data_IF_427363138316
#
_entry.id   IF_427363138316
#
_cell.length_a   1.000
_cell.length_b   1.000
_cell.length_c   1.000
_cell.angle_alpha   90.00
_cell.angle_beta   90.00
_cell.angle_gamma   90.00
#
_symmetry.space_group_name_H-M   'P 1'
#
loop_
_entity.id
_entity.type
_entity.pdbx_description
1 polymer ?
#
# COMPACT_ATOMS: atom_id res chain seq x y z
N UNK A 1 -3.14 -2.41 -6.60
CA UNK A 1 -1.97 -2.75 -5.10
C UNK A 1 -1.12 -2.39 -6.34
N UNK A 2 0.28 -2.70 -4.97
CA UNK A 2 1.88 -2.17 -5.58
C UNK A 2 2.31 -3.00 -6.57
N UNK A 3 1.89 -3.99 -6.26
CA UNK A 3 2.17 -5.46 -7.81
C UNK A 3 1.62 -4.90 -9.13
N UNK A 4 0.66 -4.65 -9.03
CA UNK A 4 0.10 -3.89 -10.12
C UNK A 4 0.77 -2.45 -10.69
N UNK A 5 1.13 -1.80 -9.94
CA UNK A 5 1.58 -0.94 -10.06
C UNK A 5 3.24 -1.17 -10.75
N UNK A 6 4.04 -2.33 -10.01
CA UNK A 6 4.92 -2.76 -10.25
C UNK A 6 5.27 -3.86 -11.76
N UNK A 7 4.26 -3.79 -12.19
CA UNK A 7 4.12 -4.56 -13.51
C UNK A 7 3.96 -3.42 -14.50
N UNK A 8 3.30 -2.51 -14.34
CA UNK A 8 2.98 -1.56 -15.23
C UNK A 8 4.12 -0.50 -15.22
N UNK A 9 4.52 -0.20 -13.83
CA UNK A 9 5.65 0.54 -14.10
C UNK A 9 7.16 0.85 -13.66
N UNK A 10 7.38 -0.78 -13.79
CA UNK A 10 8.45 -1.92 -13.45
C UNK A 10 9.34 -1.40 -11.57
N UNK A 11 10.78 -1.08 -11.49
CA UNK A 11 11.34 -1.38 -10.15
C UNK A 11 10.63 0.30 -9.62
N UNK A 12 10.17 1.07 -10.34
CA UNK A 12 10.23 2.77 -9.90
C UNK A 12 9.32 2.72 -8.70
N UNK A 13 7.80 1.69 -8.69
CA UNK A 13 7.27 1.62 -7.33
C UNK A 13 8.36 1.72 -5.88
N UNK A 14 9.47 0.38 -5.95
CA UNK A 14 9.69 0.06 -4.88
C UNK A 14 10.95 1.32 -4.40
N UNK A 15 10.65 2.77 -5.31
CA UNK A 15 11.20 3.83 -4.41
C UNK A 15 10.01 4.52 -3.43
N UNK A 16 9.30 3.92 -3.23
CA UNK A 16 8.28 4.58 -2.17
C UNK A 16 8.45 3.90 -1.01
N UNK A 17 8.79 2.46 -1.70
CA UNK A 17 8.99 2.01 0.05
C UNK A 17 10.44 1.88 0.72
N UNK A 18 11.47 2.14 -0.61
CA UNK A 18 12.35 2.63 0.60
C UNK A 18 12.68 4.03 0.98
N UNK A 19 11.86 5.14 0.44
CA UNK A 19 11.61 5.94 1.31
C UNK A 19 11.05 5.89 2.13
N UNK A 20 10.02 5.25 2.46
CA UNK A 20 9.31 4.83 3.44
C UNK A 20 10.66 4.53 4.73
N UNK A 21 11.17 3.08 4.39
CA UNK A 21 12.45 2.92 5.09
C UNK A 21 13.27 3.90 5.99
N UNK A 22 13.41 5.11 5.40
CA UNK A 22 14.26 6.04 5.80
C UNK A 22 13.46 6.89 6.53
N UNK A 23 12.51 7.26 6.32
CA UNK A 23 11.47 8.30 7.36
C UNK A 23 11.16 7.52 8.29
N UNK A 24 10.35 5.67 8.81
CA UNK A 24 10.40 5.30 9.76
C UNK A 24 11.43 5.27 10.72
N UNK A 25 12.55 5.35 10.10
CA UNK A 25 13.88 5.53 10.95
C UNK A 25 14.11 6.52 11.65
N UNK A 26 13.69 7.17 10.92
CA UNK A 26 13.88 8.79 11.76
C UNK A 26 12.58 8.99 12.90
N UNK A 27 11.70 8.49 12.25
CA UNK A 27 10.70 8.45 13.40
C UNK A 27 10.93 8.06 14.62
N UNK A 28 11.49 6.83 13.96
CA UNK A 28 12.16 5.74 15.22
C UNK A 28 12.80 6.52 16.30
N UNK A 29 13.65 6.83 15.26
CA UNK A 29 14.99 7.67 16.52
C UNK A 29 14.48 8.96 17.27
N UNK A 30 13.90 10.05 16.16
CA UNK A 30 13.81 11.24 16.72
C UNK A 30 12.21 11.45 17.63
N UNK A 31 11.37 10.82 17.06
CA UNK A 31 10.02 10.93 17.68
C UNK A 31 9.62 9.65 19.00
N UNK A 32 9.77 8.71 19.17
CA UNK A 32 9.59 7.82 19.43
C UNK A 32 10.59 8.29 21.04
N UNK A 33 11.52 8.50 21.38
CA UNK A 33 12.02 8.74 22.90
C UNK A 33 11.02 10.59 23.39
N UNK A 34 10.58 11.69 22.22
CA UNK A 34 9.79 12.34 22.78
C UNK A 34 8.44 11.69 23.36
N UNK A 35 7.70 10.92 22.54
CA UNK A 35 6.67 9.93 23.03
C UNK A 35 6.46 9.58 24.60
N UNK A 36 7.43 8.91 24.59
CA UNK A 36 8.07 8.12 25.58
C UNK A 36 8.32 9.15 27.16
N UNK A 37 8.74 10.12 26.80
CA UNK A 37 9.33 11.53 27.70
C UNK A 37 8.47 12.07 28.50
N UNK A 38 6.79 12.74 26.91
CA UNK A 38 5.71 13.08 27.21
C UNK A 38 4.97 12.17 27.57
N UNK A 39 4.76 10.48 27.97
CA UNK A 39 3.85 9.56 29.14
C UNK A 39 2.47 9.83 27.93
N UNK A 40 2.45 10.23 26.61
CA UNK A 40 1.30 9.95 25.83
C UNK A 40 1.63 8.77 24.89
N UNK A 41 0.02 7.91 24.92
CA UNK A 41 -0.03 6.66 24.27
C UNK A 41 -0.62 7.50 23.17
N UNK A 42 -0.98 7.98 22.40
CA UNK A 42 -1.78 8.54 21.20
C UNK A 42 -1.46 10.06 20.77
N UNK A 43 -1.34 10.61 19.21
CA UNK A 43 -1.42 11.57 18.67
C UNK A 43 -2.31 12.43 19.44
N UNK A 44 -3.37 12.46 19.30
CA UNK A 44 -4.10 13.42 19.96
C UNK A 44 -3.84 14.11 21.33
N UNK A 45 -3.32 12.90 21.98
CA UNK A 45 -3.19 13.43 23.43
C UNK A 45 -1.81 14.04 23.43
N UNK A 46 -1.03 13.93 22.86
CA UNK A 46 0.66 14.56 22.18
C UNK A 46 0.16 15.90 22.14
N UNK A 47 -0.73 15.89 21.04
CA UNK A 47 -1.57 17.54 20.94
C UNK A 47 -1.80 18.25 21.46
N UNK A 48 -2.72 17.94 22.09
CA UNK A 48 -3.33 18.16 23.37
C UNK A 48 -2.70 18.53 24.72
N UNK A 49 -1.86 17.98 25.12
CA UNK A 49 -0.55 18.75 26.29
C UNK A 49 0.55 19.34 25.44
N UNK A 50 0.75 19.35 24.23
CA UNK A 50 1.92 20.45 23.63
C UNK A 50 0.81 21.78 23.45
N UNK A 51 -0.25 21.93 23.09
CA UNK A 51 -1.09 22.78 22.33
C UNK A 51 -1.77 23.31 23.98
N UNK A 52 -2.59 23.16 24.57
CA UNK A 52 -3.33 23.25 25.89
C UNK A 52 -4.84 22.81 24.88
N UNK A 53 -6.02 22.06 25.67
CA UNK A 53 -6.92 21.99 25.37
C UNK A 53 -7.81 20.85 25.68
N UNK A 54 -8.77 20.55 25.81
CA UNK A 54 -10.16 19.08 25.59
C UNK A 54 -10.32 19.39 24.71
N UNK A 55 -10.71 20.46 24.36
CA UNK A 55 -11.73 20.67 22.98
C UNK A 55 -10.88 20.25 21.52
N UNK A 56 -9.72 21.08 21.56
CA UNK A 56 -8.63 20.24 20.50
C UNK A 56 -8.48 19.01 20.20
N UNK A 57 -8.28 18.22 21.70
CA UNK A 57 -7.85 16.81 21.53
C UNK A 57 -8.91 16.11 21.00
N UNK A 58 -10.18 16.74 21.12
CA UNK A 58 -11.71 15.80 20.95
C UNK A 58 -11.65 16.06 19.39
N UNK A 59 -11.46 17.79 19.10
CA UNK A 59 -12.18 17.87 17.20
C UNK A 59 -10.53 16.57 16.24
N UNK A 60 -9.46 16.88 16.87
CA UNK A 60 -8.42 15.88 16.04
C UNK A 60 -8.42 14.48 16.28
N UNK A 61 -9.11 13.81 16.95
CA UNK A 61 -9.50 12.71 17.60
C UNK A 61 -10.35 12.03 16.26
N UNK A 62 -11.85 12.96 16.26
CA UNK A 62 -12.93 12.55 15.51
C UNK A 62 -12.31 12.86 14.13
N UNK A 63 -11.94 13.85 13.84
CA UNK A 63 -10.87 13.99 12.50
C UNK A 63 -10.18 13.27 11.89
N UNK A 64 -9.31 12.29 12.86
CA UNK A 64 -8.66 11.39 12.44
C UNK A 64 -9.64 10.53 12.36
N UNK A 65 -9.92 9.62 13.08
CA UNK A 65 -11.22 8.55 12.80
C UNK A 65 -12.09 8.40 11.85
N UNK A 66 -12.36 9.87 11.29
CA UNK A 66 -12.94 10.13 10.03
C UNK A 66 -12.15 9.86 9.19
N UNK A 67 -11.06 10.53 8.94
CA UNK A 67 -10.34 10.56 8.05
C UNK A 67 -9.56 8.81 7.52
N UNK A 68 -9.36 8.20 8.54
CA UNK A 68 -8.89 6.52 8.52
C UNK A 68 -9.95 5.77 8.24
N UNK A 69 -11.49 6.41 8.23
CA UNK A 69 -12.27 5.32 7.63
C UNK A 69 -12.71 5.54 6.44
N UNK A 70 -12.76 6.74 6.06
CA UNK A 70 -13.25 7.03 4.88
C UNK A 70 -11.69 6.43 3.61
N UNK A 71 -10.68 7.14 4.58
CA UNK A 71 -8.99 6.77 3.29
C UNK A 71 -9.14 5.10 3.59
N UNK A 72 -8.31 5.02 4.72
CA UNK A 72 -7.63 3.90 4.54
C UNK A 72 -8.70 2.58 4.58
N UNK A 73 -9.04 2.65 5.37
CA UNK A 73 -10.71 1.22 5.56
C UNK A 73 -11.27 0.90 4.74
N UNK A 74 -12.09 2.04 3.83
CA UNK A 74 -12.87 1.46 2.30
C UNK A 74 -11.79 1.09 1.73
N UNK A 75 -10.30 1.54 1.12
CA UNK A 75 -9.74 0.83 0.24
C UNK A 75 -9.00 -0.32 0.60
N UNK A 76 -8.92 -0.46 1.79
CA UNK A 76 -8.85 -2.11 2.33
C UNK A 76 -9.69 -2.64 2.20
N UNK A 77 -10.86 -2.82 2.97
CA UNK A 77 -11.90 -3.34 2.19
C UNK A 77 -12.23 -3.69 0.37
N UNK A 78 -12.20 -2.76 -0.13
CA UNK A 78 -12.39 -2.84 -1.19
C UNK A 78 -11.91 -3.87 -1.96
N UNK A 79 -10.37 -3.79 -2.01
CA UNK A 79 -8.83 -4.18 -2.28
C UNK A 79 -9.54 -5.96 -1.85
N UNK A 80 -9.31 -6.29 -0.94
CA UNK A 80 -10.13 -7.17 -0.25
C UNK A 80 -11.33 -7.83 -0.68
N UNK A 81 -12.55 -7.38 -0.82
CA UNK A 81 -13.29 -7.38 -1.72
C UNK A 81 -13.48 -8.21 -3.10
N UNK A 82 -12.63 -7.27 -3.69
CA UNK A 82 -11.72 -7.26 -5.31
C UNK A 82 -11.11 -8.78 -5.45
N UNK A 83 -10.40 -9.08 -4.72
CA UNK A 83 -9.66 -9.99 -4.30
C UNK A 83 -10.14 -11.22 -3.90
N UNK A 84 -11.64 -11.12 -3.29
CA UNK A 84 -12.48 -12.40 -3.03
C UNK A 84 -13.17 -12.74 -4.54
N UNK A 85 -13.82 -11.48 -5.35
CA UNK A 85 -14.71 -11.47 -6.16
C UNK A 85 -13.90 -12.28 -6.99
N UNK A 86 -12.35 -11.92 -7.70
CA UNK A 86 -11.41 -12.72 -8.51
C UNK A 86 -11.04 -14.13 -8.22
N UNK A 87 -11.26 -14.17 -7.19
CA UNK A 87 -10.70 -15.60 -6.86
C UNK A 87 -11.93 -16.76 -6.85
N UNK A 88 -13.19 -16.11 -6.10
CA UNK A 88 -14.38 -17.08 -6.00
C UNK A 88 -15.11 -16.77 -6.62
N UNK A 89 -15.03 -15.84 -7.47
CA UNK A 89 -16.23 -15.39 -8.67
C UNK A 89 -17.44 -14.90 -8.10
N UNK A 90 -17.25 -14.70 -6.41
CA UNK A 90 -18.64 -13.79 -5.74
C UNK A 90 -18.98 -12.38 -6.30
N UNK A 91 -20.20 -11.90 -6.03
CA UNK A 91 -20.60 -10.78 -6.39
C UNK A 91 -19.99 -9.87 -5.10
N UNK A 92 -19.60 -8.77 -5.29
CA UNK A 92 -18.76 -7.66 -4.32
C UNK A 92 -19.25 -7.58 -2.96
N UNK A 93 -20.57 -6.91 -3.14
CA UNK A 93 -21.51 -6.85 -1.92
C UNK A 93 -21.63 -7.86 -0.86
N UNK A 94 -21.13 -9.42 -1.27
CA UNK A 94 -21.65 -10.49 -0.48
C UNK A 94 -19.85 -10.48 -0.19
N UNK A 95 -19.04 -9.84 -0.70
CA UNK A 95 -17.90 -10.57 0.06
C UNK A 95 -17.14 -8.93 1.05
N UNK A 96 -17.87 -8.03 0.63
CA UNK A 96 -17.62 -6.85 1.69
C UNK A 96 -17.93 -7.01 3.08
N UNK A 97 -20.06 -7.53 3.08
CA UNK A 97 -20.22 -8.29 4.34
C UNK A 97 -19.84 -9.10 5.34
N UNK A 98 -19.05 -10.32 4.17
CA UNK A 98 -18.22 -11.36 4.27
C UNK A 98 -17.26 -10.82 5.42
N UNK A 99 -16.30 -10.02 5.15
CA UNK A 99 -14.87 -9.38 5.35
C UNK A 99 -15.04 -8.34 6.67
N UNK A 100 -16.31 -7.67 6.68
CA UNK A 100 -16.45 -6.84 7.62
C UNK A 100 -17.05 -7.84 8.67
N UNK A 101 -17.79 -8.53 8.43
CA UNK A 101 -18.91 -9.71 9.95
C UNK A 101 -17.08 -11.04 10.60
N UNK A 102 -16.26 -11.29 9.45
CA UNK A 102 -15.20 -11.70 9.88
C UNK A 102 -14.45 -10.71 11.16
N UNK A 103 -13.87 -9.87 10.56
CA UNK A 103 -13.05 -9.01 10.86
C UNK A 103 -13.64 -7.86 12.52
N UNK A 104 -14.99 -8.42 12.26
CA UNK A 104 -16.10 -7.52 13.66
C UNK A 104 -15.74 -8.73 14.71
N UNK A 105 -16.06 -10.38 14.37
CA UNK A 105 -16.12 -11.39 15.00
C UNK A 105 -14.75 -11.32 15.58
N UNK A 106 -13.58 -11.37 14.96
CA UNK A 106 -12.27 -11.56 15.69
C UNK A 106 -11.74 -10.49 16.60
N UNK A 107 -12.40 -9.05 16.06
CA UNK A 107 -12.06 -8.04 17.01
C UNK A 107 -12.77 -8.30 18.12
N UNK A 108 -14.07 -8.43 18.14
CA UNK A 108 -15.05 -8.42 19.30
C UNK A 108 -14.64 -9.92 20.14
N UNK A 109 -14.28 -11.10 19.82
CA UNK A 109 -14.05 -12.46 20.73
C UNK A 109 -12.79 -12.26 21.10
N UNK A 110 -11.77 -11.38 20.63
CA UNK A 110 -10.30 -11.35 21.00
C UNK A 110 -9.84 -10.13 21.97
N UNK A 111 -10.09 -8.79 21.75
CA UNK A 111 -9.95 -7.47 21.85
C UNK A 111 -8.31 -7.50 21.30
N UNK A 112 -7.70 -6.09 21.27
CA UNK A 112 -6.81 -5.95 21.05
C UNK A 112 -5.46 -6.98 20.90
N UNK A 113 -5.31 -8.05 22.40
CA UNK A 113 -4.47 -8.78 22.17
C UNK A 113 -4.28 -10.01 21.17
N UNK A 114 -5.44 -10.25 20.73
CA UNK A 114 -5.79 -11.05 20.08
C UNK A 114 -5.42 -10.73 18.48
N UNK A 115 -6.18 -9.31 18.03
CA UNK A 115 -5.56 -8.91 17.17
C UNK A 115 -4.14 -8.67 16.28
N UNK A 116 -3.43 -8.06 17.75
CA UNK A 116 -1.79 -8.38 17.75
C UNK A 116 -1.20 -9.55 17.06
N UNK A 117 -2.06 -10.28 18.17
CA UNK A 117 -1.76 -12.24 17.48
C UNK A 117 -1.74 -12.59 16.04
N UNK A 118 -3.18 -11.98 15.51
CA UNK A 118 -3.33 -12.20 14.10
C UNK A 118 -2.82 -11.46 13.19
N UNK A 119 -2.38 -10.24 13.08
CA UNK A 119 -1.40 -9.14 12.87
C UNK A 119 -0.11 -9.88 12.77
N UNK A 120 0.56 -10.34 13.97
CA UNK A 120 2.02 -11.41 13.80
C UNK A 120 2.09 -12.64 12.73
N UNK A 121 0.92 -13.10 12.40
CA UNK A 121 0.57 -14.35 12.20
C UNK A 121 0.60 -14.03 10.70
N UNK A 122 -0.13 -13.00 10.09
CA UNK A 122 -0.84 -12.09 8.66
C UNK A 122 0.93 -11.76 8.13
N UNK A 123 1.51 -11.44 8.66
CA UNK A 123 2.64 -10.59 8.26
C UNK A 123 3.50 -11.60 7.85
N UNK A 124 3.89 -13.33 8.98
CA UNK A 124 4.59 -14.14 8.24
C UNK A 124 4.16 -14.83 7.34
N UNK A 125 2.86 -15.25 7.26
CA UNK A 125 2.25 -15.47 6.15
C UNK A 125 2.46 -14.86 4.84
N UNK A 126 2.56 -13.54 4.61
CA UNK A 126 2.58 -12.38 3.58
C UNK A 126 4.01 -12.55 3.20
N UNK A 127 5.17 -12.60 4.25
CA UNK A 127 6.49 -12.50 3.62
C UNK A 127 6.53 -13.99 3.02
N UNK A 128 5.84 -14.98 3.58
CA UNK A 128 6.42 -16.36 3.16
C UNK A 128 5.88 -16.48 1.99
N UNK A 129 4.75 -16.12 1.63
CA UNK A 129 4.20 -16.32 0.14
C UNK A 129 4.34 -15.37 -0.97
N UNK A 130 4.98 -14.15 -0.47
CA UNK A 130 5.57 -13.08 -1.09
C UNK A 130 6.89 -13.63 -1.52
N UNK A 131 7.80 -14.24 -0.69
CA UNK A 131 9.14 -14.98 -1.11
C UNK A 131 9.00 -15.96 -1.69
N UNK A 132 7.67 -17.11 -1.91
CA UNK A 132 7.76 -18.35 -2.26
C UNK A 132 7.26 -18.05 -4.23
N UNK A 133 6.71 -17.12 -4.16
CA UNK A 133 5.89 -16.25 -6.04
C UNK A 133 6.84 -15.64 -6.25
N UNK A 134 7.99 -14.96 -5.19
CA UNK A 134 9.49 -14.02 -6.53
C UNK A 134 9.76 -15.01 -6.85
N UNK A 135 10.61 -16.25 -6.09
CA UNK A 135 11.20 -17.53 -6.43
C UNK A 135 10.70 -18.44 -7.68
N UNK A 136 9.08 -18.68 -7.45
CA UNK A 136 8.63 -19.72 -8.53
C UNK A 136 8.71 -18.65 -9.72
N UNK A 137 8.55 -17.42 -10.07
CA UNK A 137 8.22 -16.15 -10.72
C UNK A 137 9.82 -16.06 -11.27
N UNK A 138 10.83 -15.90 -10.81
CA UNK A 138 12.14 -15.62 -11.39
C UNK A 138 12.78 -17.16 -12.26
N UNK A 139 12.36 -18.22 -11.35
CA UNK A 139 12.01 -19.78 -11.93
C UNK A 139 11.89 -19.74 -13.40
N UNK A 140 10.58 -19.19 -13.60
CA UNK A 140 9.73 -19.57 -14.97
C UNK A 140 10.19 -18.45 -15.81
N UNK A 141 10.80 -17.23 -15.66
CA UNK A 141 11.38 -16.03 -15.98
C UNK A 141 12.46 -16.16 -16.58
N UNK A 142 13.12 -17.32 -15.81
CA UNK A 142 14.62 -17.47 -16.67
C UNK A 142 15.88 -16.82 -16.02
N UNK A 143 15.65 -16.03 -14.76
CA UNK A 143 16.32 -15.63 -13.68
C UNK A 143 15.82 -13.72 -13.95
N UNK A 144 17.26 -13.21 -13.76
CA UNK A 144 17.13 -11.48 -13.63
C UNK A 144 17.04 -11.18 -14.85
N UNK A 145 17.95 -11.87 -15.94
CA UNK A 145 18.41 -11.55 -17.43
C UNK A 145 17.03 -11.84 -18.09
N UNK A 146 16.19 -12.97 -17.82
CA UNK A 146 14.52 -12.97 -17.95
C UNK A 146 13.61 -12.10 -18.02
N UNK A 147 13.90 -11.55 -16.82
CA UNK A 147 12.83 -10.46 -16.10
C UNK A 147 13.52 -9.35 -17.46
N UNK A 148 14.69 -9.26 -17.46
CA UNK A 148 15.04 -7.45 -17.89
C UNK A 148 14.48 -8.00 -19.62
N UNK A 149 14.91 -8.87 -20.30
CA UNK A 149 14.65 -9.31 -21.17
C UNK A 149 13.20 -9.68 -21.71
N UNK A 150 12.25 -10.18 -20.82
CA UNK A 150 10.90 -10.38 -21.24
C UNK A 150 10.71 -9.75 -20.96
N UNK A 151 10.43 -8.43 -19.69
CA UNK A 151 9.51 -7.62 -19.32
C UNK A 151 9.12 -6.28 -20.27
N UNK A 152 10.71 -6.47 -21.11
CA UNK A 152 10.32 -5.20 -22.48
C UNK A 152 9.50 -5.63 -23.45
N UNK A 153 9.42 -7.14 -23.64
CA UNK A 153 8.71 -8.03 -24.49
C UNK A 153 6.96 -8.46 -23.94
N UNK A 154 6.30 -7.62 -22.68
CA UNK A 154 5.33 -8.14 -22.49
C UNK A 154 4.46 -7.23 -22.49
N UNK A 155 3.81 -7.28 -24.12
CA UNK A 155 3.25 -5.88 -24.17
C UNK A 155 1.58 -6.98 -24.14
N UNK A 156 0.65 -6.51 -23.83
CA UNK A 156 -0.85 -7.14 -23.90
C UNK A 156 -1.18 -7.04 -24.98
N UNK A 157 -2.06 -8.11 -25.50
CA UNK A 157 -2.74 -8.18 -26.83
C UNK A 157 -4.01 -7.44 -25.93
N UNK A 158 -4.09 -6.06 -26.86
CA UNK A 158 -5.41 -5.54 -26.44
C UNK A 158 -6.50 -5.78 -26.95
N UNK A 159 -6.78 -6.42 -28.39
CA UNK A 159 -7.38 -7.70 -28.76
C UNK A 159 -8.64 -8.37 -27.78
N UNK A 160 -7.43 -9.30 -27.05
CA UNK A 160 -8.54 -9.77 -25.78
C UNK A 160 -9.06 -9.18 -25.05
N UNK A 161 -8.65 -8.19 -24.50
CA UNK A 161 -8.83 -7.23 -23.31
C UNK A 161 -10.17 -6.46 -23.80
N UNK A 162 -10.57 -6.16 -25.25
CA UNK A 162 -11.53 -5.61 -25.87
C UNK A 162 -12.98 -6.84 -26.03
N UNK A 163 -12.10 -8.08 -26.29
CA UNK A 163 -13.01 -9.13 -26.24
C UNK A 163 -13.72 -9.48 -25.23
N UNK A 164 -13.47 -9.31 -24.30
CA UNK A 164 -13.59 -9.68 -22.24
C UNK A 164 -15.01 -8.65 -21.79
N UNK A 165 -15.53 -7.51 -22.42
CA UNK A 165 -16.40 -7.10 -22.61
C UNK A 165 -16.91 -6.24 -20.90
N UNK A 166 -16.35 -6.28 -20.07
CA UNK A 166 -16.15 -5.80 -19.18
C UNK A 166 -15.42 -4.40 -18.48
N UNK A 167 -14.72 -4.50 -18.89
CA UNK A 167 -13.33 -3.20 -19.12
C UNK A 167 -13.15 -2.30 -20.39
N UNK A 168 -13.72 -1.03 -19.84
CA UNK A 168 -13.50 0.04 -20.38
C UNK A 168 -12.19 0.46 -20.72
N UNK A 169 -11.89 0.13 -22.01
CA UNK A 169 -10.16 0.47 -22.09
C UNK A 169 -10.17 1.84 -22.43
N UNK A 170 -9.50 2.36 -20.91
CA UNK A 170 -9.25 3.97 -20.96
C UNK A 170 -8.23 3.99 -21.95
N UNK A 171 -7.70 5.16 -22.79
CA UNK A 171 -6.35 4.97 -23.11
C UNK A 171 -5.24 5.46 -22.73
N UNK A 172 -5.58 6.30 -20.96
CA UNK A 172 -4.57 6.16 -20.16
C UNK A 172 -3.75 5.27 -19.78
N UNK A 173 -4.00 3.78 -20.24
CA UNK A 173 -3.61 2.39 -20.13
C UNK A 173 -1.85 2.12 -21.15
N UNK A 174 -1.08 2.80 -20.65
CA UNK A 174 0.48 2.57 -21.53
C UNK A 174 0.36 1.34 -21.63
N UNK A 175 0.09 0.32 -23.07
CA UNK A 175 0.78 -0.71 -23.78
C UNK A 175 1.81 -1.38 -23.66
N UNK A 176 2.89 -0.26 -24.05
CA UNK A 176 4.46 -0.39 -24.43
C UNK A 176 5.27 -0.07 -22.74
N UNK A 177 6.06 -1.26 -22.40
CA UNK A 177 6.90 -0.83 -21.31
C UNK A 177 8.29 0.55 -21.80
N UNK A 178 8.48 1.21 -20.63
CA UNK A 178 9.45 2.29 -20.61
C UNK A 178 10.86 1.87 -20.71
N UNK A 179 11.86 2.12 -21.60
CA UNK A 179 13.25 1.38 -21.60
C UNK A 179 14.05 1.95 -20.01
N UNK A 180 12.99 2.91 -19.62
CA UNK A 180 13.84 3.06 -17.84
C UNK A 180 12.95 2.58 -16.91
N UNK A 181 12.32 1.57 -17.26
CA UNK A 181 11.41 0.94 -16.17
C UNK A 181 12.07 0.18 -15.13
N UNK A 182 13.53 -0.35 -15.60
CA UNK A 182 13.98 -0.89 -14.58
C UNK A 182 15.04 0.18 -13.90
N UNK A 183 14.84 1.22 -14.18
CA UNK A 183 15.33 2.55 -12.94
C UNK A 183 14.35 2.66 -12.21
N UNK A 184 15.07 2.78 -10.57
CA UNK A 184 14.25 3.26 -9.27
C UNK A 184 13.64 4.54 -9.54
N UNK A 185 14.81 5.29 -9.40
CA UNK A 185 15.08 6.76 -10.02
C UNK A 185 14.95 7.48 -11.61
N UNK A 186 14.46 7.72 -12.16
CA UNK A 186 14.20 8.48 -13.49
C UNK A 186 14.62 9.50 -13.75
N UNK A 187 14.63 10.33 -14.64
CA UNK A 187 15.02 11.66 -15.23
C UNK A 187 14.13 12.56 -14.74
N UNK A 188 14.86 13.89 -14.47
CA UNK A 188 13.83 15.25 -14.01
C UNK A 188 12.39 15.49 -15.25
N UNK A 189 12.65 15.19 -16.39
CA UNK A 189 11.63 14.72 -17.36
C UNK A 189 10.92 13.56 -17.62
N UNK A 190 11.05 12.49 -16.42
CA UNK A 190 10.50 11.42 -16.58
C UNK A 190 8.56 11.82 -15.97
N UNK A 191 7.90 11.16 -16.90
CA UNK A 191 6.46 11.45 -16.33
C UNK A 191 5.92 10.88 -15.62
N UNK A 192 6.27 9.13 -15.24
CA UNK A 192 5.59 9.11 -13.99
C UNK A 192 6.34 9.20 -12.80
N UNK A 193 7.51 9.01 -12.60
CA UNK A 193 8.27 8.93 -11.25
C UNK A 193 9.66 9.64 -11.33
N UNK A 194 9.19 11.34 -11.71
CA UNK A 194 10.85 12.29 -11.82
C UNK A 194 11.10 12.50 -10.37
N UNK A 195 12.91 12.42 -10.51
CA UNK A 195 13.27 12.41 -9.30
C UNK A 195 12.96 13.61 -8.44
N UNK A 196 12.70 14.97 -8.93
CA UNK A 196 12.12 15.93 -8.26
C UNK A 196 10.61 15.72 -7.65
N UNK A 197 10.11 15.19 -8.63
CA UNK A 197 8.43 14.71 -7.87
C UNK A 197 9.07 14.02 -6.90
N UNK A 198 9.91 12.77 -6.63
CA UNK A 198 10.01 12.14 -5.75
C UNK A 198 10.07 12.16 -4.25
N UNK A 199 11.18 13.80 -4.46
CA UNK A 199 11.97 14.50 -3.08
C UNK A 199 10.45 15.21 -2.83
N UNK A 200 9.91 15.92 -3.83
CA UNK A 200 8.92 16.67 -3.30
C UNK A 200 7.83 16.56 -3.09
N UNK A 201 6.87 15.85 -3.91
CA UNK A 201 5.71 15.15 -3.55
C UNK A 201 5.54 13.94 -3.39
N UNK A 202 6.55 12.66 -3.09
CA UNK A 202 6.78 11.53 -2.39
C UNK A 202 6.86 11.54 -1.26
N UNK A 203 8.05 12.10 -0.43
CA UNK A 203 8.43 12.52 0.73
C UNK A 203 7.52 13.13 1.69
N UNK A 204 6.54 14.15 1.58
CA UNK A 204 5.51 14.65 2.19
C UNK A 204 4.49 13.50 2.74
N UNK A 205 3.85 13.02 1.19
CA UNK A 205 2.97 11.84 1.04
C UNK A 205 2.96 10.61 1.48
N UNK A 206 4.42 10.18 2.03
CA UNK A 206 5.01 8.93 2.73
C UNK A 206 5.12 9.23 4.18
N UNK A 207 5.23 10.54 4.73
CA UNK A 207 5.12 10.98 5.84
C UNK A 207 3.84 10.97 6.59
N UNK A 208 3.12 11.18 5.58
CA UNK A 208 1.36 11.31 5.65
C UNK A 208 1.01 9.62 5.65
N UNK A 209 1.52 8.52 5.05
CA UNK A 209 1.09 7.29 4.89
C UNK A 209 1.67 6.75 5.90
N UNK A 210 2.84 6.87 5.98
CA UNK A 210 3.86 5.71 6.76
C UNK A 210 3.70 6.33 8.26
N UNK A 211 3.89 7.77 8.58
CA UNK A 211 3.92 8.13 9.89
C UNK A 211 2.46 9.15 10.99
N UNK A 212 1.86 9.30 10.10
CA UNK A 212 0.55 9.85 10.87
C UNK A 212 -0.27 8.76 11.27
#
# INVERSE_FOLDING_TARGET
GLAGSGAASGYAVGAWEFNALLLLQLLGWVFVPVYIHSGVYTMPAYLSKRFGGNRLKVYFACLSVLLYIFTKLSVDLYAGALFIQESLGWNLYLSIVLLISMTALLTVTGGLVAVLYTDTLQAVLMIGGALTLTIMSLVKVGGLEGVRTKYMQAIPNVTAIMASGNFTYSPSCRIEPKPNSLRILRGPLDEDIPWPGFILGQTPASIWYWCA
#
